data_IF_238931160434
#
_entry.id   IF_238931160434
#
_cell.length_a   1.000
_cell.length_b   1.000
_cell.length_c   1.000
_cell.angle_alpha   90.00
_cell.angle_beta   90.00
_cell.angle_gamma   90.00
#
_symmetry.space_group_name_H-M   'P 1'
#
loop_
_entity.id
_entity.type
_entity.pdbx_description
1 polymer ?
#
# COMPACT_ATOMS: atom_id res chain seq x y z
N UNK A 1 22.52 -13.32 14.96
CA UNK A 1 22.91 -12.14 14.35
C UNK A 1 23.18 -12.08 12.83
N UNK A 2 22.76 -11.54 11.80
CA UNK A 2 23.22 -11.62 10.20
C UNK A 2 24.59 -10.75 10.45
N UNK A 3 25.45 -11.46 9.72
CA UNK A 3 27.10 -10.97 9.41
C UNK A 3 27.03 -9.67 9.11
N UNK A 4 25.86 -8.92 8.08
CA UNK A 4 25.88 -7.35 8.00
C UNK A 4 25.83 -6.79 9.23
N UNK A 5 24.97 -6.75 10.05
CA UNK A 5 24.54 -6.02 11.38
C UNK A 5 26.19 -5.97 12.28
N UNK A 6 26.78 -6.87 12.61
CA UNK A 6 28.08 -7.52 13.87
C UNK A 6 28.92 -6.22 13.21
N UNK A 7 28.68 -6.58 11.47
CA UNK A 7 29.95 -6.06 10.76
C UNK A 7 29.94 -4.27 11.05
N UNK A 8 28.74 -3.66 11.02
CA UNK A 8 27.77 -2.43 11.13
C UNK A 8 28.53 -2.00 12.46
N UNK A 9 27.75 -2.76 13.30
CA UNK A 9 28.18 -2.48 14.91
C UNK A 9 29.79 -2.23 15.09
N UNK A 10 30.64 -2.97 14.68
CA UNK A 10 31.79 -3.09 14.81
C UNK A 10 32.72 -2.01 14.20
N UNK A 11 31.84 -1.54 12.77
CA UNK A 11 32.44 -0.34 12.08
C UNK A 11 32.17 0.74 12.71
N UNK A 12 31.08 1.10 13.17
CA UNK A 12 30.55 1.92 14.42
C UNK A 12 31.09 2.38 15.16
N UNK A 13 31.51 0.95 16.19
CA UNK A 13 32.39 1.07 17.64
C UNK A 13 33.35 1.50 17.17
N UNK A 14 34.27 1.29 16.33
CA UNK A 14 35.57 1.21 15.75
C UNK A 14 36.30 2.64 16.07
N UNK A 15 37.08 3.13 17.15
CA UNK A 15 37.43 4.53 17.24
C UNK A 15 38.39 4.94 16.21
N UNK A 16 38.85 4.05 15.65
CA UNK A 16 39.92 4.36 14.58
C UNK A 16 39.80 5.01 13.84
N UNK A 17 38.40 5.31 13.08
CA UNK A 17 37.84 6.59 12.18
C UNK A 17 37.07 7.14 12.64
N UNK A 18 36.74 8.32 12.35
CA UNK A 18 36.30 9.70 12.39
C UNK A 18 34.78 9.25 11.19
N UNK A 19 34.77 8.76 10.14
CA UNK A 19 34.47 9.16 9.19
C UNK A 19 33.38 7.98 9.75
N UNK A 20 32.77 7.12 10.33
CA UNK A 20 31.70 6.67 11.49
C UNK A 20 31.36 6.63 12.28
N UNK A 21 30.79 7.07 12.60
CA UNK A 21 30.64 7.43 14.53
C UNK A 21 29.14 7.04 14.86
N UNK A 22 28.92 6.31 16.20
CA UNK A 22 27.72 6.61 17.03
C UNK A 22 27.04 8.29 17.13
N UNK A 23 26.03 8.12 16.98
CA UNK A 23 25.54 9.68 17.55
C UNK A 23 25.50 9.29 19.16
N UNK A 24 25.71 11.11 19.56
CA UNK A 24 25.81 10.76 21.19
C UNK A 24 24.65 10.35 21.98
N UNK A 25 23.37 10.49 21.39
CA UNK A 25 22.60 9.58 21.89
C UNK A 25 22.97 8.02 21.99
N UNK A 26 23.40 7.33 20.85
CA UNK A 26 23.66 6.20 20.63
C UNK A 26 22.61 5.71 20.26
N UNK A 27 21.21 6.23 19.49
CA UNK A 27 20.50 5.50 19.06
C UNK A 27 20.84 5.56 17.53
N UNK A 28 22.13 6.28 17.30
CA UNK A 28 21.46 6.18 15.88
C UNK A 28 23.39 6.32 15.54
N UNK A 29 23.83 6.08 13.78
CA UNK A 29 25.09 6.57 13.51
C UNK A 29 25.13 7.53 12.46
N UNK A 30 26.02 8.02 12.54
CA UNK A 30 26.71 9.20 11.38
C UNK A 30 27.55 8.61 10.69
N UNK A 31 27.83 9.10 9.15
CA UNK A 31 28.59 8.58 8.06
C UNK A 31 29.16 10.24 7.99
N UNK A 32 29.90 10.55 8.24
CA UNK A 32 30.39 11.65 7.13
C UNK A 32 31.54 11.64 5.85
N UNK A 33 32.01 12.30 5.00
CA UNK A 33 32.26 12.44 3.74
C UNK A 33 32.05 10.83 3.16
N UNK A 34 31.17 11.34 2.81
CA UNK A 34 30.67 9.65 2.41
C UNK A 34 31.51 9.01 1.51
N UNK A 35 32.07 9.78 0.19
CA UNK A 35 33.17 8.72 -0.51
C UNK A 35 34.47 8.25 0.21
N UNK A 36 34.98 9.58 1.40
CA UNK A 36 36.16 8.86 2.04
C UNK A 36 35.74 7.62 2.83
N UNK A 37 34.83 7.73 3.10
CA UNK A 37 34.53 6.81 4.15
C UNK A 37 33.89 5.35 3.03
N UNK A 38 33.55 5.07 1.98
CA UNK A 38 33.47 4.34 0.73
C UNK A 38 35.17 3.81 0.62
N UNK A 39 36.20 4.35 0.56
CA UNK A 39 37.18 4.25 -0.04
C UNK A 39 38.11 3.69 1.04
N UNK A 40 37.84 4.12 2.76
CA UNK A 40 38.98 4.20 3.37
C UNK A 40 37.93 2.96 4.50
N UNK A 41 37.02 3.03 4.22
CA UNK A 41 35.90 2.01 5.68
C UNK A 41 35.57 0.81 5.00
N UNK A 42 34.81 1.22 4.07
CA UNK A 42 34.03 0.13 3.42
C UNK A 42 34.99 -1.60 3.29
N UNK A 43 36.20 -1.28 2.50
CA UNK A 43 37.14 -2.51 2.44
C UNK A 43 37.57 -3.02 3.32
N UNK A 44 37.74 -2.33 4.49
CA UNK A 44 37.93 -3.14 5.99
C UNK A 44 37.22 -3.86 6.29
N UNK A 45 35.43 -3.76 6.02
CA UNK A 45 34.76 -4.53 6.82
C UNK A 45 34.30 -5.31 5.81
N UNK A 46 33.90 -5.02 4.30
CA UNK A 46 33.22 -5.38 3.43
C UNK A 46 33.96 -5.84 2.12
N UNK A 47 33.37 -6.43 1.17
CA UNK A 47 34.67 -6.40 -0.21
C UNK A 47 33.99 -5.88 -1.26
N UNK A 48 33.62 -4.50 -0.78
CA UNK A 48 33.29 -3.31 -1.53
C UNK A 48 33.83 -2.11 -0.96
N UNK A 49 33.78 -1.16 -2.12
CA UNK A 49 33.73 0.35 -1.15
C UNK A 49 32.56 1.45 -2.13
N UNK A 50 31.25 0.12 -3.08
CA UNK A 50 30.16 1.04 -2.93
C UNK A 50 28.96 1.42 -2.13
N UNK A 51 29.19 2.65 -1.69
CA UNK A 51 28.30 3.60 -0.92
C UNK A 51 26.62 2.90 -1.21
N UNK A 52 25.71 2.83 -2.79
CA UNK A 52 25.04 2.17 -2.92
C UNK A 52 24.57 0.77 -2.28
N UNK A 53 25.63 0.10 -2.18
CA UNK A 53 25.49 -1.64 -1.64
C UNK A 53 25.39 -1.50 -0.19
N UNK A 54 26.25 -0.87 0.44
CA UNK A 54 26.03 -0.30 2.03
C UNK A 54 24.36 0.36 2.32
N UNK A 55 24.10 1.29 1.56
CA UNK A 55 23.00 1.77 1.68
C UNK A 55 21.85 0.74 1.64
N UNK A 56 21.89 -0.37 0.29
CA UNK A 56 21.18 -1.45 0.23
C UNK A 56 20.72 -2.01 1.69
N UNK A 57 22.20 -2.39 1.68
CA UNK A 57 21.98 -3.65 3.08
C UNK A 57 21.23 -2.83 4.24
N UNK A 58 21.83 -1.80 5.04
CA UNK A 58 20.81 -0.52 5.94
C UNK A 58 19.21 -0.74 5.33
N UNK A 59 19.09 -0.43 4.00
CA UNK A 59 17.29 -0.33 3.47
C UNK A 59 16.34 -2.10 3.83
N UNK A 60 17.55 -2.76 3.34
CA UNK A 60 17.21 -4.39 3.84
C UNK A 60 16.60 -4.74 5.20
N UNK A 61 17.64 -4.11 5.76
CA UNK A 61 17.46 -4.08 7.83
C UNK A 61 16.34 -3.05 8.52
N UNK A 62 16.25 -2.11 7.71
CA UNK A 62 15.15 -1.08 7.97
C UNK A 62 15.77 -0.63 8.66
N UNK A 63 16.69 0.13 8.48
CA UNK A 63 17.22 1.52 8.85
C UNK A 63 16.77 2.62 8.24
N UNK A 64 16.48 3.40 8.47
CA UNK A 64 15.96 5.47 8.07
C UNK A 64 17.15 5.88 7.55
N UNK A 65 17.03 7.06 7.03
CA UNK A 65 17.72 8.00 6.90
C UNK A 65 17.11 9.23 8.16
N UNK A 66 17.96 9.78 8.51
CA UNK A 66 17.30 10.73 9.60
C UNK A 66 17.68 12.24 8.86
N UNK A 67 16.67 12.90 8.22
CA UNK A 67 16.63 14.05 8.41
C UNK A 67 16.88 15.20 8.61
N UNK A 68 17.83 16.03 8.31
CA UNK A 68 18.66 17.30 9.27
C UNK A 68 17.93 18.46 8.57
N UNK A 69 16.90 18.97 9.76
CA UNK A 69 15.98 19.76 9.60
C UNK A 69 16.95 21.24 8.71
N UNK A 70 17.88 21.94 8.61
CA UNK A 70 18.63 22.47 7.78
C UNK A 70 19.44 23.05 7.05
N UNK A 71 19.14 22.15 6.27
CA UNK A 71 19.55 22.01 5.18
C UNK A 71 18.50 23.17 4.48
N UNK A 72 17.90 23.87 4.59
CA UNK A 72 16.78 24.73 3.76
C UNK A 72 17.83 26.30 3.87
N UNK A 73 18.99 26.49 4.94
CA UNK A 73 19.16 28.11 5.17
C UNK A 73 20.56 28.17 4.96
N UNK A 74 21.40 28.82 4.07
CA UNK A 74 22.70 28.77 3.41
C UNK A 74 23.98 28.47 4.82
N UNK A 75 24.48 27.31 4.37
CA UNK A 75 25.21 26.92 5.14
C UNK A 75 26.09 25.58 4.17
N UNK A 76 26.06 26.46 2.86
CA UNK A 76 26.60 25.35 1.78
C UNK A 76 28.27 24.79 1.94
N UNK A 77 29.07 25.86 2.96
CA UNK A 77 30.55 25.35 3.32
C UNK A 77 30.54 24.93 4.54
N UNK A 78 29.54 24.04 5.29
CA UNK A 78 29.68 23.13 6.76
C UNK A 78 29.84 21.78 6.21
N UNK A 79 31.30 21.44 6.78
CA UNK A 79 31.06 19.62 7.01
C UNK A 79 29.85 18.84 7.43
N UNK A 80 28.96 20.01 8.03
CA UNK A 80 27.48 19.72 8.00
C UNK A 80 26.48 18.74 6.84
N UNK A 81 27.26 19.59 6.05
CA UNK A 81 26.55 18.98 5.28
C UNK A 81 26.58 17.28 4.00
N UNK A 82 27.68 17.08 4.31
CA UNK A 82 28.36 16.07 3.89
C UNK A 82 27.69 15.14 4.67
N UNK A 83 26.93 15.06 5.76
CA UNK A 83 26.56 13.88 7.08
C UNK A 83 25.27 13.06 6.51
N UNK A 84 25.29 11.85 7.07
CA UNK A 84 24.58 10.74 6.67
C UNK A 84 24.32 10.29 7.86
N UNK A 85 23.01 10.40 8.86
CA UNK A 85 22.63 10.15 9.94
C UNK A 85 21.53 8.87 9.42
N UNK A 86 22.12 7.72 9.81
CA UNK A 86 20.81 6.51 9.75
C UNK A 86 20.43 5.65 11.16
N UNK A 87 18.98 5.84 11.79
CA UNK A 87 19.26 4.81 12.66
C UNK A 87 17.70 3.53 12.49
N UNK A 88 17.58 3.15 13.39
CA UNK A 88 17.31 2.05 13.88
C UNK A 88 16.78 1.66 14.93
N UNK A 89 15.21 1.20 15.39
CA UNK A 89 14.99 1.17 17.28
C UNK A 89 16.04 0.44 18.38
N UNK A 90 16.44 -0.90 17.15
CA UNK A 90 17.04 -2.12 17.54
C UNK A 90 18.38 -1.69 17.49
N UNK A 91 19.04 -1.04 16.60
CA UNK A 91 20.61 -0.71 16.90
C UNK A 91 21.15 0.27 17.58
N UNK A 92 21.82 -0.10 18.75
CA UNK A 92 22.06 1.08 19.83
C UNK A 92 23.69 1.03 20.00
N UNK A 93 24.30 1.98 20.50
CA UNK A 93 25.72 1.63 21.19
C UNK A 93 26.14 0.71 21.97
N UNK A 94 24.62 1.07 23.07
CA UNK A 94 24.94 0.07 24.31
C UNK A 94 24.13 -1.17 25.19
N UNK A 95 23.55 -1.63 23.85
CA UNK A 95 22.91 -2.55 23.65
C UNK A 95 22.84 -3.39 22.51
N UNK A 96 23.74 -4.61 22.20
CA UNK A 96 24.27 -5.46 21.17
C UNK A 96 23.37 -6.46 20.89
N UNK A 97 22.53 -6.45 22.27
CA UNK A 97 21.43 -8.33 22.65
C UNK A 97 20.38 -7.59 21.52
N UNK A 98 20.50 -6.22 21.03
CA UNK A 98 18.74 -5.86 20.51
C UNK A 98 19.38 -6.17 19.11
N UNK A 99 20.34 -6.37 18.54
CA UNK A 99 20.60 -6.50 17.15
C UNK A 99 19.94 -8.25 16.43
N UNK A 100 19.85 -8.97 17.32
CA UNK A 100 18.82 -9.85 17.07
C UNK A 100 17.79 -9.25 16.63
N UNK A 101 16.60 -8.76 17.13
CA UNK A 101 15.65 -8.40 16.64
C UNK A 101 15.74 -7.28 15.64
N UNK A 102 16.85 -7.13 14.86
CA UNK A 102 17.01 -6.50 13.61
C UNK A 102 16.46 -7.30 12.53
N UNK A 103 15.65 -7.40 11.84
CA UNK A 103 15.35 -8.47 10.65
C UNK A 103 15.63 -7.98 9.56
N UNK A 104 15.81 -8.93 8.63
CA UNK A 104 15.92 -8.59 7.14
C UNK A 104 14.02 -8.54 6.24
N UNK A 105 14.04 -7.47 5.92
CA UNK A 105 12.61 -7.18 5.03
C UNK A 105 12.75 -8.47 4.29
N UNK A 106 11.87 -9.46 4.04
CA UNK A 106 11.77 -10.41 3.18
C UNK A 106 11.59 -9.59 1.86
N UNK A 107 11.78 -9.84 0.50
CA UNK A 107 11.75 -8.86 -0.42
C UNK A 107 9.94 -9.06 -0.91
N UNK A 108 9.78 -7.84 -1.26
CA UNK A 108 8.85 -7.37 -1.82
C UNK A 108 8.22 -8.16 -2.98
N UNK A 109 8.88 -8.88 -4.04
CA UNK A 109 8.99 -9.55 -4.93
C UNK A 109 7.80 -10.80 -4.27
N UNK A 110 7.66 -11.76 -2.98
CA UNK A 110 6.90 -12.58 -2.72
C UNK A 110 5.16 -12.07 -2.22
N UNK A 111 5.22 -11.14 -1.83
CA UNK A 111 4.32 -9.98 -1.41
C UNK A 111 3.65 -9.25 -2.13
N UNK A 112 4.08 -8.91 -3.67
CA UNK A 112 3.55 -8.65 -4.87
C UNK A 112 3.15 -9.69 -5.88
N UNK A 113 3.46 -10.13 -6.14
CA UNK A 113 2.93 -11.20 -6.44
C UNK A 113 1.60 -12.05 -5.94
N UNK A 114 2.09 -12.58 -4.96
CA UNK A 114 0.93 -12.88 -3.75
C UNK A 114 -0.24 -11.57 -4.20
N UNK A 115 -0.29 -10.56 -3.93
CA UNK A 115 -0.94 -9.06 -3.93
C UNK A 115 -2.09 -9.37 -5.46
N UNK A 116 -1.02 -9.31 -6.49
CA UNK A 116 -1.64 -9.47 -8.15
C UNK A 116 -2.40 -10.50 -8.04
N UNK A 117 -2.00 -11.91 -7.46
CA UNK A 117 -2.86 -12.95 -7.88
C UNK A 117 -4.32 -13.05 -7.29
N UNK A 118 -4.25 -12.40 -5.73
CA UNK A 118 -5.26 -11.47 -4.89
C UNK A 118 -6.47 -10.88 -5.80
N UNK A 119 -5.52 -9.75 -6.32
CA UNK A 119 -6.42 -9.00 -7.13
C UNK A 119 -7.30 -9.68 -8.24
N UNK A 120 -6.46 -10.41 -9.05
CA UNK A 120 -7.04 -11.35 -10.03
C UNK A 120 -7.96 -11.95 -10.15
N UNK A 121 -8.11 -12.92 -8.81
CA UNK A 121 -9.08 -13.61 -8.16
C UNK A 121 -10.58 -12.78 -7.97
N UNK A 122 -10.16 -11.33 -7.07
CA UNK A 122 -11.22 -10.62 -7.00
C UNK A 122 -12.12 -9.91 -8.17
N UNK A 123 -11.23 -9.70 -9.24
CA UNK A 123 -11.88 -8.97 -10.61
C UNK A 123 -12.40 -10.35 -11.46
N UNK A 124 -11.64 -11.76 -11.02
CA UNK A 124 -12.96 -12.32 -11.67
C UNK A 124 -14.17 -13.03 -11.29
N UNK A 125 -14.36 -12.80 -9.65
CA UNK A 125 -15.87 -13.05 -8.83
C UNK A 125 -16.61 -11.61 -9.22
N UNK A 126 -15.97 -10.40 -9.25
CA UNK A 126 -16.44 -9.39 -9.59
C UNK A 126 -16.97 -9.39 -11.01
N UNK A 127 -16.43 -9.87 -12.11
CA UNK A 127 -16.97 -10.00 -13.55
C UNK A 127 -18.19 -10.73 -13.40
N UNK A 128 -18.16 -12.05 -12.70
CA UNK A 128 -19.15 -13.48 -12.45
C UNK A 128 -20.56 -12.66 -12.00
N UNK A 129 -19.87 -11.64 -10.71
CA UNK A 129 -21.47 -11.24 -10.33
C UNK A 129 -21.93 -10.46 -10.73
N UNK A 130 -21.35 -9.29 -12.06
CA UNK A 130 -21.69 -8.55 -12.81
C UNK A 130 -22.90 -9.09 -13.92
N UNK A 131 -22.27 -10.25 -14.74
CA UNK A 131 -23.01 -11.34 -15.66
C UNK A 131 -24.40 -11.60 -14.97
N UNK A 132 -23.94 -12.51 -13.74
CA UNK A 132 -25.16 -12.20 -13.17
C UNK A 132 -26.82 -11.25 -13.11
N UNK A 133 -26.07 -10.39 -12.50
CA UNK A 133 -26.91 -9.06 -12.31
C UNK A 133 -27.13 -8.80 -13.51
N UNK A 134 -26.33 -8.40 -14.76
CA UNK A 134 -26.75 -8.41 -16.10
C UNK A 134 -28.08 -9.51 -16.47
N UNK A 135 -28.26 -10.32 -16.39
CA UNK A 135 -29.37 -12.11 -16.83
C UNK A 135 -30.36 -11.70 -15.77
N UNK A 136 -30.60 -10.89 -14.53
CA UNK A 136 -31.49 -10.74 -13.36
C UNK A 136 -32.18 -9.60 -14.13
N UNK A 137 -31.52 -8.74 -14.40
CA UNK A 137 -32.04 -7.03 -14.85
C UNK A 137 -32.71 -7.52 -16.28
N UNK A 138 -32.43 -8.50 -17.28
CA UNK A 138 -33.14 -8.73 -18.35
C UNK A 138 -34.11 -9.41 -18.32
N UNK A 139 -34.16 -10.32 -17.24
CA UNK A 139 -35.61 -11.08 -16.59
C UNK A 139 -36.48 -10.04 -15.98
N UNK A 140 -36.17 -9.12 -15.11
CA UNK A 140 -36.52 -8.18 -14.40
C UNK A 140 -37.45 -7.41 -15.40
N UNK A 141 -36.73 -6.99 -16.32
CA UNK A 141 -37.55 -6.14 -18.17
C UNK A 141 -38.27 -6.87 -18.58
N UNK A 142 -38.24 -7.94 -18.62
CA UNK A 142 -39.16 -8.87 -19.51
C UNK A 142 -40.68 -9.05 -18.49
N UNK A 143 -40.10 -9.20 -17.46
CA UNK A 143 -41.31 -9.83 -16.80
C UNK A 143 -42.17 -8.23 -16.46
N UNK A 144 -41.14 -7.44 -16.67
CA UNK A 144 -42.24 -6.33 -16.79
C UNK A 144 -43.18 -5.83 -17.31
N UNK A 145 -42.45 -6.15 -18.57
CA UNK A 145 -43.18 -6.10 -20.05
C UNK A 145 -44.32 -6.64 -20.20
N UNK A 146 -44.65 -8.05 -19.77
CA UNK A 146 -45.68 -8.96 -19.23
C UNK A 146 -46.33 -8.36 -18.51
N UNK A 147 -46.35 -8.04 -17.30
CA UNK A 147 -47.28 -7.22 -16.59
C UNK A 147 -47.78 -6.13 -17.12
N UNK A 148 -46.74 -4.95 -17.72
CA UNK A 148 -47.49 -4.13 -18.24
C UNK A 148 -48.98 -4.39 -18.96
N UNK A 149 -48.61 -5.31 -19.61
CA UNK A 149 -49.04 -5.55 -20.83
C UNK A 149 -50.61 -6.33 -20.83
N UNK A 150 -50.44 -7.44 -19.39
CA UNK A 150 -51.77 -7.69 -18.44
C UNK A 150 -52.64 -6.37 -17.67
N UNK A 151 -51.57 -5.34 -17.44
CA UNK A 151 -52.35 -4.36 -16.65
C UNK A 151 -53.57 -3.68 -17.91
N UNK A 152 -52.52 -3.33 -19.08
CA UNK A 152 -53.30 -2.81 -20.20
C UNK A 152 -54.81 -3.65 -20.84
N UNK A 153 -54.39 -4.78 -20.85
CA UNK A 153 -55.39 -5.52 -20.84
C UNK A 153 -56.78 -6.08 -19.97
N UNK A 154 -56.37 -5.75 -18.83
CA UNK A 154 -56.96 -5.54 -17.52
C UNK A 154 -58.26 -4.40 -17.51
N UNK A 155 -57.55 -3.22 -18.15
CA UNK A 155 -58.17 -2.14 -17.76
C UNK A 155 -59.08 -2.08 -19.08
N UNK A 156 -58.91 -1.89 -20.05
CA UNK A 156 -59.65 -2.36 -21.50
C UNK A 156 -60.87 -3.19 -21.14
N UNK A 157 -60.61 -4.53 -20.56
CA UNK A 157 -61.74 -5.38 -19.86
C UNK A 157 -62.74 -4.81 -19.06
N UNK A 158 -62.20 -3.88 -18.25
CA UNK A 158 -62.36 -3.02 -17.03
C UNK A 158 -63.45 -1.97 -17.75
N UNK A 159 -62.87 -1.03 -18.49
CA UNK A 159 -63.78 -0.26 -19.53
C UNK A 159 -64.97 -0.40 -20.06
N UNK A 160 -64.77 -1.60 -20.88
CA UNK A 160 -66.03 -2.35 -21.07
C UNK A 160 -67.05 -2.53 -20.65
N UNK A 161 -66.93 -3.23 -19.13
CA UNK A 161 -67.56 -4.36 -18.70
C UNK A 161 -68.26 -2.10 -17.93
N UNK A 162 -67.86 -1.23 -17.61
CA UNK A 162 -68.09 -0.07 -17.03
C UNK A 162 -69.36 0.28 -18.29
N UNK A 163 -68.82 0.47 -19.25
CA UNK A 163 -69.69 0.84 -20.70
C UNK A 163 -70.88 0.57 -20.22
N UNK A 164 -71.07 -1.12 -20.38
CA UNK A 164 -72.13 -2.03 -20.55
C UNK A 164 -72.91 -1.96 -19.09
N UNK A 165 -71.95 -1.97 -17.72
CA UNK A 165 -73.20 -0.92 -16.61
C UNK A 165 -73.86 -0.32 -16.67
N UNK A 166 -73.43 0.86 -17.15
CA UNK A 166 -73.39 2.27 -17.51
C UNK A 166 -74.81 2.26 -18.83
N UNK A 167 -74.43 1.46 -19.80
CA UNK A 167 -75.31 1.09 -20.66
C UNK A 167 -77.12 0.64 -20.12
N UNK A 168 -76.89 -0.06 -19.15
CA UNK A 168 -78.31 -1.01 -18.42
C UNK A 168 -78.48 -0.07 -17.25
N UNK A 169 -77.66 0.71 -16.65
CA UNK A 169 -78.06 1.56 -15.80
C UNK A 169 -79.05 2.79 -16.45
N UNK A 170 -78.69 3.03 -17.72
CA UNK A 170 -79.34 3.83 -18.86
C UNK A 170 -80.98 3.15 -19.29
N UNK A 171 -81.37 2.21 -19.56
CA UNK A 171 -82.15 1.12 -19.85
C UNK A 171 -83.27 1.18 -19.16
N UNK A 172 -82.51 0.68 -17.80
CA UNK A 172 -83.05 0.62 -16.16
C UNK A 172 -83.67 1.93 -16.04
N UNK A 173 -83.14 3.16 -15.84
CA UNK A 173 -83.74 4.53 -15.93
C UNK A 173 -84.67 4.85 -16.75
N UNK A 174 -85.17 4.68 -18.20
CA UNK A 174 -85.87 4.94 -19.05
C UNK A 174 -86.85 4.03 -19.16
N UNK A 175 -86.81 2.58 -18.34
CA UNK A 175 -87.83 1.94 -18.50
C UNK A 175 -89.04 1.91 -17.33
N UNK A 176 -88.75 2.45 -15.89
CA UNK A 176 -89.18 2.85 -15.07
C UNK A 176 -89.34 4.43 -14.82
#
# INVERSE_FOLDING_TARGET
>A
VPAFLNKLYNMVSDPSSDLIRWSDSGTSFIVTRHEDFAREVLPRFFKHNNNASFVRQLNMYGFHKVPHIQQGVLVADSDEAEQWEFSNANFRRDQPDLLCLVQRKKGRDTTRAAGIHQILQELAAVKKHQLAISEELKDIQRENRELWSEAAVARDRHERQQDTIDKILRFLASVF
#
